data_IF_219951648607
#
_entry.id   IF_219951648607
#
_cell.length_a   1.000
_cell.length_b   1.000
_cell.length_c   1.000
_cell.angle_alpha   90.00
_cell.angle_beta   90.00
_cell.angle_gamma   90.00
#
_symmetry.space_group_name_H-M   'P 1'
#
loop_
_entity.id
_entity.type
_entity.pdbx_description
1 polymer ?
#
# COMPACT_ATOMS: atom_id res chain seq x y z
N UNK A 1 -12.64 -44.82 3.19
CA UNK A 1 -11.76 -43.86 3.29
C UNK A 1 -11.69 -42.74 2.87
N UNK A 2 -12.95 -41.96 2.52
CA UNK A 2 -12.66 -41.45 1.36
C UNK A 2 -13.74 -39.88 2.19
N UNK A 3 -14.48 -40.15 3.07
CA UNK A 3 -15.90 -39.24 3.57
C UNK A 3 -15.10 -38.09 4.47
N UNK A 4 -13.80 -37.46 4.71
CA UNK A 4 -13.04 -37.19 5.51
C UNK A 4 -12.43 -35.71 4.72
N UNK A 5 -12.02 -35.50 3.33
CA UNK A 5 -11.85 -34.67 2.51
C UNK A 5 -13.33 -34.03 2.39
N UNK A 6 -14.16 -34.52 1.83
CA UNK A 6 -15.36 -34.07 1.46
C UNK A 6 -16.13 -32.97 2.07
N UNK A 7 -16.43 -33.06 3.91
CA UNK A 7 -16.47 -32.31 4.51
C UNK A 7 -15.77 -31.27 5.20
N UNK A 8 -14.35 -31.36 4.76
CA UNK A 8 -13.14 -30.59 5.03
C UNK A 8 -13.42 -28.92 3.82
N UNK A 9 -14.06 -29.62 2.81
CA UNK A 9 -14.45 -28.48 1.85
C UNK A 9 -15.87 -27.44 1.51
N UNK A 10 -17.11 -27.90 2.40
CA UNK A 10 -18.18 -27.79 2.79
C UNK A 10 -18.18 -26.40 2.89
N UNK A 11 -19.08 -25.81 2.34
CA UNK A 11 -18.74 -24.05 2.88
C UNK A 11 -19.64 -23.74 4.10
N UNK A 12 -20.08 -24.66 4.92
CA UNK A 12 -20.09 -24.42 6.63
C UNK A 12 -18.81 -24.21 7.66
N UNK A 13 -17.89 -25.76 6.93
CA UNK A 13 -16.56 -25.64 7.35
C UNK A 13 -16.29 -24.54 7.27
N UNK A 14 -15.93 -23.69 5.54
CA UNK A 14 -15.17 -23.03 5.59
C UNK A 14 -15.96 -21.51 5.82
N UNK A 15 -16.94 -21.38 6.27
CA UNK A 15 -17.49 -20.73 6.85
C UNK A 15 -17.34 -20.14 8.42
N UNK A 16 -17.33 -21.52 9.08
CA UNK A 16 -16.97 -21.34 10.40
C UNK A 16 -15.21 -21.67 10.70
N UNK A 17 -14.75 -21.66 9.93
CA UNK A 17 -13.14 -21.23 9.75
C UNK A 17 -12.79 -20.18 9.79
N UNK A 18 -13.79 -19.30 8.66
CA UNK A 18 -13.13 -17.93 8.12
C UNK A 18 -14.19 -17.03 9.57
N UNK A 19 -14.97 -17.71 10.32
CA UNK A 19 -15.39 -16.57 11.59
C UNK A 19 -14.03 -16.38 12.10
N UNK A 20 -12.75 -17.46 12.23
CA UNK A 20 -11.93 -17.13 13.58
C UNK A 20 -10.76 -15.60 12.80
N UNK A 21 -11.29 -15.57 11.31
CA UNK A 21 -10.36 -14.81 10.46
C UNK A 21 -10.74 -13.26 10.58
N UNK A 22 -10.47 -12.26 9.13
CA UNK A 22 -10.91 -11.30 9.09
C UNK A 22 -12.13 -10.26 9.54
N UNK A 23 -13.19 -11.93 8.73
CA UNK A 23 -14.12 -12.16 8.82
C UNK A 23 -14.76 -11.89 10.71
N UNK A 24 -13.94 -12.32 10.89
CA UNK A 24 -14.76 -12.22 12.92
C UNK A 24 -13.98 -10.87 13.54
N UNK A 25 -12.78 -10.12 12.78
CA UNK A 25 -12.23 -9.36 13.51
C UNK A 25 -13.71 -7.70 12.90
N UNK A 26 -14.02 -8.22 11.35
CA UNK A 26 -15.43 -7.47 11.01
C UNK A 26 -16.53 -7.33 12.00
N UNK A 27 -16.78 -8.57 11.65
CA UNK A 27 -18.32 -9.08 12.84
C UNK A 27 -17.76 -8.58 14.51
N UNK A 28 -16.65 -9.08 14.98
CA UNK A 28 -16.51 -8.41 16.84
C UNK A 28 -16.39 -6.76 16.48
N UNK A 29 -15.72 -5.80 15.08
CA UNK A 29 -15.82 -4.61 15.57
C UNK A 29 -17.18 -3.98 14.74
N UNK A 30 -18.11 -4.83 14.07
CA UNK A 30 -19.44 -4.51 14.02
C UNK A 30 -20.32 -4.92 15.05
N UNK A 31 -20.31 -5.77 15.56
CA UNK A 31 -20.91 -6.03 17.32
C UNK A 31 -20.70 -4.92 17.89
N UNK A 32 -19.34 -4.68 18.27
CA UNK A 32 -18.98 -3.21 19.13
C UNK A 32 -19.76 -2.08 18.72
N UNK A 33 -19.51 -1.90 17.58
CA UNK A 33 -20.74 -0.40 16.90
C UNK A 33 -21.80 -0.47 17.45
N UNK A 34 -22.51 -1.60 17.49
CA UNK A 34 -24.06 -1.94 17.92
C UNK A 34 -24.04 -1.93 19.21
N UNK A 35 -23.05 -2.07 20.14
CA UNK A 35 -23.23 -1.98 21.16
C UNK A 35 -22.81 -0.43 22.11
N UNK A 36 -22.18 0.09 21.11
CA UNK A 36 -21.41 1.48 21.61
C UNK A 36 -22.20 2.26 21.35
N UNK A 37 -23.82 1.73 21.35
CA UNK A 37 -25.09 2.42 21.41
C UNK A 37 -25.76 2.64 22.19
N UNK A 38 -25.13 2.01 23.28
CA UNK A 38 -25.46 2.01 24.78
C UNK A 38 -24.66 3.38 25.87
N UNK A 39 -25.18 4.00 26.13
CA UNK A 39 -23.72 5.29 26.88
C UNK A 39 -23.04 4.80 28.09
N UNK A 40 -22.63 3.41 28.70
CA UNK A 40 -22.41 3.37 29.57
C UNK A 40 -21.11 1.98 29.97
N UNK A 41 -20.63 1.81 29.19
CA UNK A 41 -19.18 1.22 29.36
C UNK A 41 -18.25 1.41 28.05
N UNK A 42 -17.25 2.27 28.85
CA UNK A 42 -16.06 2.23 27.88
C UNK A 42 -15.63 0.83 28.07
N UNK A 43 -15.84 0.05 26.61
CA UNK A 43 -15.20 -0.90 26.44
C UNK A 43 -13.23 -0.35 26.36
N UNK A 44 -12.86 -0.47 26.90
CA UNK A 44 -11.36 -0.81 27.14
C UNK A 44 -10.36 -0.93 25.02
N UNK A 45 -10.42 0.59 24.34
CA UNK A 45 -10.10 0.31 23.16
C UNK A 45 -8.12 -0.13 23.84
N UNK A 46 -8.09 -1.27 22.50
CA UNK A 46 -6.77 -1.62 22.41
C UNK A 46 -5.80 -0.51 22.89
N UNK A 47 -4.71 -0.82 23.24
CA UNK A 47 -3.63 0.56 23.40
C UNK A 47 -3.24 1.28 22.16
N UNK A 48 -3.34 0.68 21.43
CA UNK A 48 -2.89 1.02 19.89
C UNK A 48 -4.04 1.78 19.46
N UNK A 49 -4.31 2.22 20.39
CA UNK A 49 -5.87 3.46 19.87
C UNK A 49 -5.01 4.19 18.07
N UNK A 50 -6.06 4.08 17.08
CA UNK A 50 -5.52 4.85 15.98
C UNK A 50 -5.99 6.46 16.62
N UNK A 51 -5.39 7.64 16.14
CA UNK A 51 -5.86 8.70 16.49
C UNK A 51 -7.27 9.26 15.68
N UNK A 52 -7.55 9.97 16.58
CA UNK A 52 -9.45 10.38 15.93
C UNK A 52 -9.01 10.66 14.37
N UNK A 53 -10.23 9.98 13.70
CA UNK A 53 -10.11 10.19 12.52
C UNK A 53 -10.59 11.57 12.46
N UNK A 54 -9.99 12.51 11.79
CA UNK A 54 -10.08 14.10 11.31
C UNK A 54 -10.58 13.73 9.37
N UNK A 55 -9.65 13.32 9.01
CA UNK A 55 -10.03 13.24 7.55
C UNK A 55 -11.66 13.05 7.03
N UNK A 56 -12.37 13.65 6.42
CA UNK A 56 -13.65 13.97 6.01
C UNK A 56 -13.44 12.85 4.28
N UNK A 57 -12.64 13.46 3.86
CA UNK A 57 -12.65 13.06 2.21
C UNK A 57 -10.97 12.52 1.85
N UNK A 58 -10.61 11.87 1.12
CA UNK A 58 -9.63 10.76 0.71
C UNK A 58 -9.63 11.10 -0.43
N UNK A 59 -8.32 12.13 -1.45
CA UNK A 59 -7.92 11.74 -2.85
C UNK A 59 -7.33 10.75 -3.06
N UNK A 60 -7.03 10.00 -4.21
CA UNK A 60 -5.73 9.10 -4.04
C UNK A 60 -5.77 9.42 -5.68
N UNK A 61 -4.25 9.95 -6.09
CA UNK A 61 -3.75 10.22 -6.80
C UNK A 61 -2.75 9.22 -7.57
N UNK A 62 -3.45 8.32 -8.50
CA UNK A 62 -2.28 7.13 -8.76
C UNK A 62 -1.77 6.95 -10.24
N UNK A 63 -0.41 7.09 -9.78
CA UNK A 63 0.42 7.05 -11.41
C UNK A 63 0.94 5.86 -11.61
N UNK A 64 0.42 5.48 -12.42
CA UNK A 64 0.55 3.96 -13.01
C UNK A 64 1.58 3.82 -13.85
N UNK A 65 2.44 2.59 -13.21
CA UNK A 65 3.97 2.38 -13.99
C UNK A 65 5.04 2.37 -13.03
N UNK A 66 5.09 3.61 -12.27
CA UNK A 66 5.47 4.11 -11.38
C UNK A 66 6.75 5.48 -11.66
N UNK A 67 6.73 6.16 -11.11
CA UNK A 67 7.74 7.38 -11.16
C UNK A 67 9.08 6.41 -10.49
N UNK A 68 10.26 6.98 -11.02
CA UNK A 68 11.30 6.39 -10.37
C UNK A 68 11.46 7.46 -8.96
N UNK A 69 11.40 6.76 -8.33
CA UNK A 69 11.58 6.88 -6.82
C UNK A 69 12.77 7.59 -6.77
N UNK A 70 13.93 6.63 -7.11
CA UNK A 70 15.40 6.91 -6.80
C UNK A 70 15.91 8.48 -7.64
N UNK A 71 15.03 8.96 -8.70
CA UNK A 71 14.92 10.19 -9.10
C UNK A 71 13.98 11.57 -8.40
N UNK A 72 13.63 10.79 -7.46
CA UNK A 72 12.73 12.20 -7.18
C UNK A 72 12.25 12.13 -5.94
N UNK A 73 12.66 10.95 -4.97
CA UNK A 73 12.11 11.22 -3.06
C UNK A 73 13.20 10.39 -2.25
N UNK A 74 13.98 9.75 -3.46
CA UNK A 74 15.12 8.77 -2.58
C UNK A 74 16.26 8.75 -3.26
N UNK A 75 16.86 9.65 -2.71
CA UNK A 75 18.62 10.18 -3.20
C UNK A 75 19.37 8.96 -2.40
N UNK A 76 20.33 8.64 -3.28
CA UNK A 76 21.41 7.33 -3.19
C UNK A 76 22.73 7.86 -3.40
N UNK A 77 23.12 8.54 -2.68
CA UNK A 77 24.80 9.20 -3.19
C UNK A 77 25.63 8.09 -3.73
N UNK A 78 25.86 7.19 -3.14
CA UNK A 78 26.50 5.70 -3.34
C UNK A 78 26.27 5.65 -4.79
N UNK A 79 25.41 5.56 -5.29
CA UNK A 79 24.77 4.77 -6.56
C UNK A 79 25.19 6.18 -7.82
N UNK A 80 25.20 7.14 -7.33
CA UNK A 80 26.11 8.80 -7.97
C UNK A 80 27.59 8.14 -8.44
N UNK A 81 27.93 7.93 -6.64
CA UNK A 81 29.85 7.61 -6.84
C UNK A 81 29.96 6.22 -7.80
N UNK A 82 29.09 5.19 -7.44
CA UNK A 82 29.78 3.94 -8.31
C UNK A 82 29.09 4.01 -9.73
N UNK A 83 29.11 4.78 -10.00
CA UNK A 83 28.31 4.86 -11.42
C UNK A 83 29.10 4.27 -12.73
N UNK A 84 28.79 3.32 -12.96
CA UNK A 84 29.15 2.31 -14.26
C UNK A 84 30.14 1.48 -13.86
N UNK A 85 29.99 1.24 -13.00
CA UNK A 85 30.20 -0.64 -11.65
C UNK A 85 29.51 -1.25 -11.92
N UNK A 86 30.07 -2.19 -12.58
CA UNK A 86 28.81 -3.88 -12.13
C UNK A 86 28.15 -3.77 -10.90
N UNK A 87 27.18 -4.68 -10.91
CA UNK A 87 26.71 -4.88 -9.64
C UNK A 87 27.03 -5.40 -8.78
N UNK A 88 27.82 -5.51 -7.37
CA UNK A 88 28.35 -6.50 -6.68
C UNK A 88 27.56 -7.64 -6.48
N UNK A 89 27.91 -8.89 -6.66
CA UNK A 89 27.28 -10.04 -6.49
C UNK A 89 26.18 -10.12 -4.63
N UNK A 90 27.25 -9.39 -4.20
CA UNK A 90 26.35 -9.15 -2.55
C UNK A 90 25.13 -8.47 -2.47
N UNK A 91 24.63 -7.49 -3.66
CA UNK A 91 24.05 -6.88 -3.80
C UNK A 91 22.46 -7.73 -4.61
N UNK A 92 22.83 -8.38 -5.38
CA UNK A 92 22.21 -9.67 -6.45
C UNK A 92 21.81 -10.82 -5.37
N UNK A 93 22.44 -11.27 -4.44
CA UNK A 93 21.86 -12.50 -3.72
C UNK A 93 21.22 -13.62 -4.09
N UNK A 94 21.72 -13.69 -5.71
CA UNK A 94 20.88 -15.33 -6.53
C UNK A 94 19.62 -14.87 -6.88
N UNK A 95 19.39 -13.69 -6.57
CA UNK A 95 18.07 -13.46 -6.82
C UNK A 95 17.45 -13.30 -8.46
N UNK A 96 16.68 -14.09 -9.38
CA UNK A 96 16.31 -13.15 -10.56
C UNK A 96 16.36 -12.06 -11.50
N UNK A 97 16.87 -12.01 -11.86
CA UNK A 97 16.69 -10.85 -12.78
C UNK A 97 15.49 -10.44 -13.47
N UNK A 98 14.52 -9.64 -13.45
CA UNK A 98 13.62 -9.40 -14.14
C UNK A 98 13.97 -10.26 -15.36
N UNK A 99 12.93 -10.78 -16.38
CA UNK A 99 13.11 -10.99 -17.81
C UNK A 99 13.29 -9.92 -18.96
N UNK A 100 13.13 -8.59 -18.28
CA UNK A 100 13.97 -7.45 -19.17
C UNK A 100 14.95 -7.22 -18.92
N UNK A 101 15.78 -7.58 -18.15
CA UNK A 101 17.15 -7.19 -18.06
C UNK A 101 17.72 -9.08 -18.15
N UNK A 102 17.15 -9.84 -18.60
CA UNK A 102 18.34 -11.27 -17.77
C UNK A 102 19.05 -11.61 -19.41
N UNK A 103 18.88 -10.35 -20.39
CA UNK A 103 19.63 -10.60 -21.62
C UNK A 103 20.67 -9.47 -21.71
N UNK A 104 20.66 -8.58 -20.56
CA UNK A 104 21.85 -7.76 -20.81
C UNK A 104 23.34 -8.56 -20.18
N UNK A 105 24.08 -8.39 -20.76
CA UNK A 105 25.64 -9.18 -20.59
C UNK A 105 26.31 -8.17 -18.77
N UNK A 106 25.58 -7.18 -19.04
CA UNK A 106 26.16 -6.19 -17.86
C UNK A 106 25.15 -5.81 -16.98
N UNK A 107 25.42 -5.27 -15.76
CA UNK A 107 23.83 -4.39 -14.85
C UNK A 107 24.83 -3.41 -14.56
N UNK A 108 24.97 -2.32 -14.79
CA UNK A 108 25.85 -1.29 -14.43
C UNK A 108 25.25 -0.35 -13.85
N UNK A 109 25.78 -0.05 -12.18
CA UNK A 109 25.15 0.74 -11.25
C UNK A 109 24.65 2.05 -12.07
N UNK A 110 23.54 2.58 -11.70
CA UNK A 110 23.20 4.08 -12.50
C UNK A 110 22.37 4.64 -11.09
N UNK A 111 23.18 5.89 -10.72
CA UNK A 111 22.55 6.67 -10.06
C UNK A 111 21.65 7.81 -10.90
N UNK A 112 20.91 8.87 -10.13
CA UNK A 112 19.88 9.65 -10.89
C UNK A 112 20.78 11.15 -11.09
N UNK A 113 20.66 11.23 -12.38
CA UNK A 113 21.21 12.65 -12.85
C UNK A 113 20.23 13.95 -12.49
N UNK A 114 19.53 13.52 -12.03
CA UNK A 114 18.97 14.94 -10.88
C UNK A 114 19.24 15.68 -9.74
N UNK A 115 19.81 16.50 -8.90
CA UNK A 115 19.99 16.89 -8.17
C UNK A 115 19.19 17.19 -6.65
N UNK A 116 19.38 16.95 -5.88
CA UNK A 116 17.94 16.74 -4.65
C UNK A 116 18.54 18.00 -3.68
N UNK A 117 17.33 18.98 -3.40
CA UNK A 117 17.82 19.84 -2.50
C UNK A 117 16.78 19.58 -1.13
N UNK A 118 16.39 20.12 -0.36
CA UNK A 118 15.76 20.44 1.11
C UNK A 118 14.26 21.31 0.66
N UNK A 119 13.21 20.81 1.25
CA UNK A 119 11.75 21.23 0.95
C UNK A 119 11.54 21.69 2.20
N UNK A 120 10.82 23.22 2.91
CA UNK A 120 10.32 23.47 3.70
C UNK A 120 11.10 23.34 5.17
N UNK A 121 10.19 23.87 5.90
CA UNK A 121 10.82 23.52 7.45
C UNK A 121 11.19 22.52 7.51
N UNK A 122 10.55 20.94 7.23
CA UNK A 122 11.03 20.07 8.07
C UNK A 122 12.22 19.17 7.03
N UNK A 123 12.64 19.92 5.80
CA UNK A 123 13.54 19.72 5.48
C UNK A 123 13.76 18.25 4.53
N UNK A 124 12.36 18.14 4.16
CA UNK A 124 11.93 17.23 3.18
C UNK A 124 12.80 16.81 1.60
N UNK A 125 13.81 16.04 1.65
CA UNK A 125 14.30 15.58 1.22
C UNK A 125 14.01 15.42 0.14
N UNK A 126 14.33 16.02 -1.30
CA UNK A 126 13.45 15.64 -2.98
C UNK A 126 14.04 16.17 -4.32
N UNK A 127 14.03 15.75 -5.62
CA UNK A 127 14.09 16.16 -6.46
C UNK A 127 13.79 17.35 -6.64
N UNK A 128 14.60 18.10 -7.26
CA UNK A 128 14.92 19.27 -8.33
C UNK A 128 13.47 19.51 -9.55
N UNK A 129 13.32 18.22 -9.96
CA UNK A 129 11.77 17.89 -10.77
C UNK A 129 10.80 17.87 -10.24
N UNK A 130 10.23 18.45 -8.35
CA UNK A 130 8.89 18.86 -7.75
C UNK A 130 9.12 19.58 -6.92
N UNK A 131 9.17 21.14 -8.13
CA UNK A 131 9.43 21.88 -7.53
C UNK A 131 7.84 22.31 -6.80
N UNK A 132 6.74 22.45 -7.20
CA UNK A 132 5.65 22.39 -6.91
C UNK A 132 5.40 21.80 -5.64
N UNK A 133 5.64 20.56 -5.65
CA UNK A 133 5.58 19.22 -4.67
C UNK A 133 6.15 19.91 -3.08
N UNK A 134 7.70 20.91 -3.73
CA UNK A 134 8.33 21.32 -2.14
C UNK A 134 7.80 22.58 -1.84
N UNK A 135 6.39 23.12 -2.69
CA UNK A 135 5.97 24.08 -1.63
C UNK A 135 5.13 23.90 -0.51
N UNK A 136 4.65 22.39 -0.87
CA UNK A 136 3.56 22.02 0.13
C UNK A 136 4.66 21.01 1.55
N UNK A 137 5.97 20.84 1.00
CA UNK A 137 6.23 19.85 1.56
C UNK A 137 6.33 19.56 3.19
N UNK A 138 5.94 20.84 3.83
CA UNK A 138 5.44 20.56 5.70
C UNK A 138 4.60 19.96 5.55
N UNK A 139 3.44 20.23 4.47
CA UNK A 139 2.05 19.30 4.87
C UNK A 139 2.45 17.78 4.34
N UNK A 140 3.24 17.34 3.57
CA UNK A 140 4.03 15.61 3.24
C UNK A 140 4.48 14.96 4.16
N UNK A 141 3.80 13.77 4.22
CA UNK A 141 4.46 12.40 4.64
C UNK A 141 5.25 11.86 3.73
N UNK A 142 6.34 11.44 3.42
CA UNK A 142 7.08 10.29 2.68
C UNK A 142 7.48 8.86 3.19
N UNK A 143 7.19 8.08 2.75
CA UNK A 143 6.71 6.64 3.01
C UNK A 143 7.68 5.67 1.74
N UNK A 144 8.97 5.69 2.16
CA UNK A 144 10.27 4.79 1.77
C UNK A 144 10.11 4.09 1.61
N UNK A 145 9.51 3.31 3.04
CA UNK A 145 9.58 1.73 2.87
C UNK A 145 8.62 0.84 2.59
N UNK A 146 7.45 1.38 1.64
CA UNK A 146 6.81 0.44 1.16
C UNK A 146 7.10 -0.26 -0.17
N UNK A 147 7.01 -1.33 -0.26
CA UNK A 147 7.54 -2.77 -1.14
C UNK A 147 6.34 -3.92 -1.17
N UNK A 148 6.73 -4.47 -2.64
CA UNK A 148 5.32 -5.55 -3.06
C UNK A 148 6.74 -6.20 -3.43
N UNK A 149 5.66 -7.54 -3.78
CA UNK A 149 6.90 -9.06 -4.15
C UNK A 149 6.22 -9.27 -5.57
N UNK A 150 5.47 -8.51 -5.89
CA UNK A 150 5.46 -8.67 -7.60
C UNK A 150 5.69 -7.21 -8.57
N UNK A 151 6.48 -7.90 -9.58
CA UNK A 151 7.55 -7.04 -10.44
C UNK A 151 6.85 -6.40 -11.77
N UNK A 152 5.58 -7.03 -11.55
CA UNK A 152 4.36 -6.60 -12.47
C UNK A 152 3.70 -5.36 -12.05
N UNK A 153 3.49 -4.41 -12.63
CA UNK A 153 2.68 -3.43 -12.49
C UNK A 153 1.24 -3.48 -12.18
N UNK A 154 0.86 -4.45 -13.32
CA UNK A 154 -1.10 -4.76 -12.70
C UNK A 154 -1.20 -5.71 -11.60
N UNK A 155 -0.12 -6.58 -11.07
CA UNK A 155 -0.23 -7.47 -10.25
C UNK A 155 0.30 -6.41 -8.57
N UNK A 156 0.99 -5.54 -9.03
CA UNK A 156 1.03 -4.56 -7.74
C UNK A 156 0.10 -3.85 -7.42
N UNK A 157 -0.73 -3.14 -8.69
CA UNK A 157 -1.61 -2.56 -8.55
C UNK A 157 -2.80 -3.29 -7.88
N UNK A 158 -3.00 -4.31 -8.46
CA UNK A 158 -3.98 -4.66 -7.66
C UNK A 158 -4.20 -5.52 -6.15
N UNK A 159 -2.72 -5.84 -5.83
CA UNK A 159 -2.63 -5.61 -4.80
C UNK A 159 -2.71 -4.37 -3.53
N UNK A 160 -2.18 -3.19 -4.20
CA UNK A 160 -2.31 -1.96 -3.87
C UNK A 160 -3.75 -1.21 -3.08
N UNK A 161 -4.41 -1.74 -4.05
CA UNK A 161 -6.31 -1.43 -3.90
C UNK A 161 -7.30 -2.56 -3.57
N UNK A 162 -6.48 -3.65 -4.01
CA UNK A 162 -7.43 -4.81 -3.11
C UNK A 162 -6.63 -5.53 -1.89
N UNK A 163 -5.42 -5.45 -1.76
CA UNK A 163 -4.87 -6.65 -0.91
C UNK A 163 -4.64 -8.20 -1.47
N UNK A 164 -4.75 -8.36 -2.81
CA UNK A 164 -4.39 -9.30 -3.29
C UNK A 164 -4.44 -9.37 -4.56
N UNK A 165 -3.32 -10.46 -5.50
CA UNK A 165 -3.65 -10.04 -6.75
C UNK A 165 -4.34 -10.65 -7.53
N UNK A 166 -5.22 -10.99 -6.87
CA UNK A 166 -6.61 -11.74 -7.44
C UNK A 166 -7.45 -10.98 -7.86
N UNK A 167 -7.87 -10.99 -8.83
CA UNK A 167 -8.95 -9.95 -9.81
C UNK A 167 -9.99 -10.17 -9.14
N UNK A 168 -10.82 -9.71 -9.50
CA UNK A 168 -12.33 -9.69 -9.01
C UNK A 168 -12.65 -9.24 -7.08
N UNK A 169 -11.73 -8.94 -6.58
CA UNK A 169 -11.78 -8.64 -5.00
C UNK A 169 -11.97 -7.00 -5.36
N UNK A 170 -13.23 -6.55 -4.47
CA UNK A 170 -13.30 -5.10 -3.81
C UNK A 170 -12.48 -4.23 -3.43
N UNK A 171 -11.87 -3.08 -4.11
CA UNK A 171 -10.74 -2.05 -4.00
C UNK A 171 -11.22 -1.41 -2.44
N UNK A 172 -10.45 -1.10 -1.58
CA UNK A 172 -10.46 -0.13 -0.17
C UNK A 172 -11.20 0.59 -0.35
N UNK A 173 -11.54 1.18 -1.37
CA UNK A 173 -12.14 2.56 -2.02
C UNK A 173 -14.14 1.86 -1.84
N UNK A 174 -13.74 0.82 -2.61
CA UNK A 174 -15.63 0.10 -2.54
C UNK A 174 -15.67 -0.37 -0.90
N UNK A 175 -14.82 -1.17 -0.03
CA UNK A 175 -15.15 -1.50 0.94
C UNK A 175 -15.03 -0.55 2.10
N UNK A 176 -14.59 0.95 2.28
CA UNK A 176 -14.81 2.08 2.32
C UNK A 176 -16.91 2.34 2.49
N UNK A 177 -16.70 2.66 1.63
CA UNK A 177 -18.34 3.23 0.58
C UNK A 177 -18.78 1.91 1.75
N UNK A 178 -18.58 0.58 1.30
CA UNK A 178 -20.08 -0.64 2.08
C UNK A 178 -19.66 -0.16 3.88
N UNK A 179 -18.86 -0.32 4.12
CA UNK A 179 -18.41 -0.09 5.88
C UNK A 179 -19.15 1.47 6.09
N UNK A 180 -18.90 2.61 5.82
CA UNK A 180 -18.89 3.78 6.24
C UNK A 180 -19.89 4.54 5.40
N UNK A 181 -20.41 4.02 4.21
CA UNK A 181 -20.87 5.06 3.57
C UNK A 181 -22.71 5.06 4.31
N UNK A 182 -23.61 5.76 3.64
CA UNK A 182 -24.77 6.10 4.50
C UNK A 182 -25.82 5.82 3.91
N UNK A 183 -25.43 5.51 2.95
CA UNK A 183 -26.16 5.40 1.12
C UNK A 183 -27.81 6.88 1.54
N UNK A 184 -27.42 7.99 1.99
CA UNK A 184 -28.58 9.03 1.49
C UNK A 184 -28.09 10.47 1.11
N UNK A 185 -26.67 10.05 0.58
CA UNK A 185 -26.29 11.20 -0.74
C UNK A 185 -26.21 11.68 -1.73
N UNK A 186 -26.50 12.20 -2.45
CA UNK A 186 -27.23 12.57 -3.89
C UNK A 186 -25.48 11.83 -4.81
N UNK A 187 -24.62 12.09 -4.13
CA UNK A 187 -23.17 11.70 -4.90
C UNK A 187 -22.95 10.42 -4.28
N UNK A 188 -22.23 10.13 -5.52
CA UNK A 188 -21.61 8.62 -4.97
C UNK A 188 -20.19 8.79 -3.66
N UNK A 189 -20.13 8.24 -2.97
CA UNK A 189 -19.31 7.43 -2.20
C UNK A 189 -18.10 7.43 -2.55
N UNK A 190 -17.98 7.07 -2.97
CA UNK A 190 -16.48 6.57 -4.34
C UNK A 190 -16.53 6.82 -5.31
N UNK A 191 -15.93 7.20 -6.07
CA UNK A 191 -15.62 7.74 -7.84
C UNK A 191 -14.03 6.86 -7.73
N UNK A 192 -14.00 6.27 -9.22
CA UNK A 192 -13.02 6.19 -9.84
C UNK A 192 -12.62 7.22 -11.38
N UNK A 193 -12.06 7.82 -11.86
CA UNK A 193 -11.76 8.75 -12.79
C UNK A 193 -10.57 8.11 -13.60
#
# INVERSE_FOLDING_TARGET
>A
MNDSIHDLLCRRAFLGRSALGLGGLAATLLHQRALASSPQDPIARPSWQLPTAKAKRVVVIFLSGGLSQLDLFDEKPLLKERRGEELPPSVRKGERISGLTERQGALPVVGSKFEFQDYGKCKLRMSELLPHLGEVADDLLLIRSLQTDHVLHEAAMTILFTGTPLLGRPSWGAWTSYALGDGKGNLPEFVVL
#
